data_IF_076915025975
#
_entry.id   IF_076915025975
#
_cell.length_a   1.000
_cell.length_b   1.000
_cell.length_c   1.000
_cell.angle_alpha   90.00
_cell.angle_beta   90.00
_cell.angle_gamma   90.00
#
_symmetry.space_group_name_H-M   'P 1'
#
loop_
_entity.id
_entity.type
_entity.pdbx_description
1 polymer ?
2 water ?
#
# COMPACT_ATOMS: atom_id res chain seq x y z
N UNK A 8 -7.57 25.08 -13.08
CA UNK A 8 -6.29 24.51 -12.64
C UNK A 8 -6.46 23.41 -11.61
N UNK A 9 -5.53 23.33 -10.66
CA UNK A 9 -5.49 22.22 -9.70
C UNK A 9 -6.12 22.58 -8.36
N UNK A 10 -6.15 21.61 -7.45
CA UNK A 10 -6.80 21.79 -6.16
C UNK A 10 -8.30 22.01 -6.26
N UNK A 11 -8.91 21.50 -7.31
CA UNK A 11 -10.34 21.70 -7.55
C UNK A 11 -11.25 20.96 -6.55
N UNK A 12 -10.77 19.83 -6.05
CA UNK A 12 -11.59 18.96 -5.19
C UNK A 12 -10.98 18.72 -3.82
N UNK A 13 -9.65 18.82 -3.72
CA UNK A 13 -8.96 18.55 -2.48
C UNK A 13 -7.73 19.42 -2.36
N UNK A 14 -7.54 20.02 -1.18
CA UNK A 14 -6.32 20.75 -0.89
C UNK A 14 -5.59 20.06 0.26
N UNK A 15 -4.31 19.79 0.05
CA UNK A 15 -3.45 19.22 1.07
C UNK A 15 -2.32 20.19 1.37
N UNK A 16 -2.06 20.42 2.66
CA UNK A 16 -0.96 21.28 3.07
C UNK A 16 0.32 20.93 2.31
N UNK A 17 0.98 21.96 1.76
CA UNK A 17 2.19 21.74 0.95
C UNK A 17 3.31 21.07 1.72
N UNK A 18 3.37 21.34 3.02
CA UNK A 18 4.40 20.75 3.86
C UNK A 18 4.26 19.26 3.91
N UNK A 19 3.01 18.79 3.92
CA UNK A 19 2.74 17.36 3.94
C UNK A 19 3.15 16.71 2.63
N UNK A 20 2.79 17.34 1.50
CA UNK A 20 3.20 16.81 0.22
C UNK A 20 4.72 16.76 0.10
N UNK A 21 5.40 17.80 0.56
CA UNK A 21 6.85 17.82 0.49
C UNK A 21 7.50 16.71 1.30
N UNK A 22 6.91 16.41 2.45
CA UNK A 22 7.43 15.34 3.31
C UNK A 22 7.23 14.00 2.63
N UNK A 23 6.08 13.84 1.99
CA UNK A 23 5.79 12.63 1.26
C UNK A 23 6.83 12.43 0.15
N UNK A 24 7.09 13.48 -0.62
CA UNK A 24 8.08 13.39 -1.70
C UNK A 24 9.47 13.08 -1.15
N UNK A 25 9.79 13.68 0.00
CA UNK A 25 11.09 13.47 0.64
C UNK A 25 11.29 12.01 1.07
N UNK A 26 10.21 11.37 1.52
CA UNK A 26 10.27 9.97 1.94
C UNK A 26 10.57 9.02 0.79
N UNK A 27 10.31 9.47 -0.44
CA UNK A 27 10.57 8.66 -1.61
C UNK A 27 12.04 8.58 -1.95
N UNK A 28 12.83 9.47 -1.36
CA UNK A 28 14.26 9.53 -1.63
C UNK A 28 14.56 9.55 -3.14
N UNK A 29 13.96 10.49 -3.85
CA UNK A 29 14.07 10.53 -5.30
C UNK A 29 15.46 10.92 -5.75
N UNK A 30 16.03 10.08 -6.62
CA UNK A 30 17.39 10.27 -7.10
C UNK A 30 17.42 10.20 -8.61
N UNK A 31 18.51 10.68 -9.19
CA UNK A 31 18.71 10.63 -10.64
C UNK A 31 18.41 9.25 -11.21
N UNK A 32 17.63 9.21 -12.28
CA UNK A 32 17.29 7.97 -12.95
C UNK A 32 16.05 7.26 -12.44
N UNK A 33 15.49 7.73 -11.33
CA UNK A 33 14.31 7.11 -10.72
C UNK A 33 13.06 7.24 -11.57
N UNK A 34 12.26 6.18 -11.60
CA UNK A 34 10.92 6.26 -12.17
C UNK A 34 9.90 6.23 -11.05
N UNK A 35 9.00 7.20 -11.05
CA UNK A 35 8.01 7.32 -9.99
C UNK A 35 6.63 7.12 -10.60
N UNK A 36 5.77 6.42 -9.87
CA UNK A 36 4.38 6.17 -10.29
C UNK A 36 3.46 6.76 -9.23
N UNK A 37 2.69 7.76 -9.62
CA UNK A 37 1.82 8.48 -8.71
C UNK A 37 0.39 7.99 -8.90
N UNK A 38 -0.27 7.66 -7.79
CA UNK A 38 -1.63 7.17 -7.80
C UNK A 38 -2.48 7.95 -6.78
N UNK A 39 -3.78 7.73 -6.75
CA UNK A 39 -4.61 8.37 -5.73
C UNK A 39 -5.11 9.77 -6.06
N UNK A 40 -5.38 10.57 -5.04
CA UNK A 40 -6.04 11.86 -5.23
C UNK A 40 -5.16 13.09 -5.11
N UNK A 41 -5.71 14.24 -5.50
CA UNK A 41 -4.98 15.50 -5.48
C UNK A 41 -3.73 15.46 -6.34
N UNK A 42 -3.80 14.76 -7.46
CA UNK A 42 -2.61 14.52 -8.29
C UNK A 42 -2.04 15.79 -8.92
N UNK A 43 -2.86 16.82 -9.12
CA UNK A 43 -2.33 18.06 -9.65
C UNK A 43 -1.22 18.64 -8.80
N UNK A 44 -1.52 18.93 -7.53
CA UNK A 44 -0.54 19.54 -6.65
C UNK A 44 0.60 18.63 -6.23
N UNK A 45 0.31 17.35 -6.03
CA UNK A 45 1.39 16.40 -5.73
C UNK A 45 2.35 16.26 -6.90
N UNK A 46 1.80 16.27 -8.11
CA UNK A 46 2.61 16.13 -9.31
C UNK A 46 3.61 17.29 -9.39
N UNK A 47 3.15 18.51 -9.10
CA UNK A 47 4.02 19.66 -9.15
C UNK A 47 5.15 19.54 -8.12
N UNK A 48 4.85 18.98 -6.95
CA UNK A 48 5.89 18.79 -5.94
C UNK A 48 6.90 17.72 -6.38
N UNK A 49 6.41 16.61 -6.91
CA UNK A 49 7.29 15.53 -7.35
C UNK A 49 8.24 15.97 -8.45
N UNK A 50 7.77 16.83 -9.36
CA UNK A 50 8.58 17.27 -10.49
C UNK A 50 9.68 18.24 -10.08
N UNK A 51 9.68 18.67 -8.81
CA UNK A 51 10.80 19.44 -8.28
C UNK A 51 11.99 18.56 -7.90
N UNK A 52 11.83 17.25 -8.04
CA UNK A 52 12.89 16.29 -7.73
C UNK A 52 13.49 15.69 -9.00
N UNK A 53 14.72 15.14 -8.89
CA UNK A 53 15.49 14.70 -10.06
C UNK A 53 15.04 13.39 -10.69
N UNK A 54 13.75 13.06 -10.65
CA UNK A 54 13.26 11.84 -11.28
C UNK A 54 13.48 11.86 -12.80
N UNK A 55 13.54 10.67 -13.40
CA UNK A 55 13.72 10.53 -14.83
C UNK A 55 12.37 10.53 -15.53
N UNK A 56 11.40 9.91 -14.89
CA UNK A 56 10.09 9.72 -15.47
C UNK A 56 9.04 9.68 -14.35
N UNK A 57 7.93 10.35 -14.55
CA UNK A 57 6.81 10.34 -13.61
C UNK A 57 5.55 9.91 -14.34
N UNK A 58 5.01 8.76 -13.95
CA UNK A 58 3.73 8.31 -14.46
C UNK A 58 2.68 8.71 -13.44
N UNK A 59 1.58 9.29 -13.92
CA UNK A 59 0.44 9.55 -13.07
C UNK A 59 -0.74 8.72 -13.54
N UNK A 60 -1.27 7.87 -12.67
CA UNK A 60 -2.38 6.99 -13.04
C UNK A 60 -3.70 7.51 -12.47
N UNK A 61 -4.51 8.08 -13.36
CA UNK A 61 -5.67 8.89 -12.97
C UNK A 61 -6.88 8.58 -13.86
N UNK A 62 -8.01 8.27 -13.23
CA UNK A 62 -9.25 7.98 -13.96
C UNK A 62 -10.03 9.23 -14.37
N UNK A 63 -9.90 10.30 -13.59
CA UNK A 63 -10.67 11.54 -13.85
C UNK A 63 -10.16 12.22 -15.12
N UNK A 64 -10.98 12.23 -16.16
CA UNK A 64 -10.55 12.71 -17.47
C UNK A 64 -10.38 14.23 -17.56
N UNK A 65 -11.09 14.96 -16.70
CA UNK A 65 -10.87 16.38 -16.58
C UNK A 65 -9.49 16.63 -15.96
N UNK A 66 -9.17 15.86 -14.92
CA UNK A 66 -7.85 15.95 -14.30
C UNK A 66 -6.75 15.56 -15.27
N UNK A 67 -6.99 14.52 -16.08
CA UNK A 67 -6.02 14.13 -17.10
C UNK A 67 -5.73 15.32 -18.01
N UNK A 68 -6.78 15.99 -18.46
CA UNK A 68 -6.62 17.17 -19.33
C UNK A 68 -5.76 18.24 -18.66
N UNK A 69 -6.07 18.56 -17.41
CA UNK A 69 -5.31 19.55 -16.65
C UNK A 69 -3.84 19.19 -16.44
N UNK A 70 -3.56 17.93 -16.12
CA UNK A 70 -2.21 17.46 -15.92
C UNK A 70 -1.39 17.56 -17.20
N UNK A 71 -2.02 17.20 -18.32
CA UNK A 71 -1.34 17.23 -19.60
C UNK A 71 -0.89 18.64 -19.95
N UNK A 72 -1.44 19.62 -19.26
CA UNK A 72 -1.11 21.02 -19.51
C UNK A 72 0.25 21.38 -18.91
N UNK A 73 0.74 20.53 -18.02
CA UNK A 73 2.08 20.67 -17.48
C UNK A 73 3.14 20.31 -18.52
N UNK A 74 4.09 21.21 -18.74
CA UNK A 74 5.00 21.11 -19.86
C UNK A 74 5.97 19.96 -19.74
N UNK A 75 6.38 19.68 -18.49
CA UNK A 75 7.48 18.75 -18.25
C UNK A 75 7.51 17.48 -19.12
N UNK A 76 8.59 17.29 -19.85
CA UNK A 76 8.75 16.14 -20.74
C UNK A 76 8.82 14.81 -19.97
N UNK A 77 9.02 14.88 -18.65
CA UNK A 77 9.15 13.66 -17.83
C UNK A 77 7.82 13.09 -17.38
N UNK A 78 6.75 13.84 -17.59
CA UNK A 78 5.43 13.48 -17.12
C UNK A 78 4.64 12.71 -18.17
N UNK A 79 4.09 11.57 -17.77
CA UNK A 79 3.19 10.81 -18.63
C UNK A 79 1.95 10.40 -17.85
N UNK A 80 0.78 10.71 -18.39
CA UNK A 80 -0.48 10.41 -17.70
C UNK A 80 -1.13 9.16 -18.28
N UNK A 81 -1.54 8.26 -17.39
CA UNK A 81 -2.17 7.03 -17.82
C UNK A 81 -3.59 7.03 -17.25
N UNK A 82 -4.57 6.97 -18.15
CA UNK A 82 -5.97 7.07 -17.76
C UNK A 82 -6.54 5.69 -17.46
N UNK A 83 -6.06 5.09 -16.37
CA UNK A 83 -6.53 3.78 -15.94
C UNK A 83 -6.67 3.72 -14.43
N UNK A 84 -7.14 2.58 -13.93
CA UNK A 84 -7.46 2.36 -12.53
C UNK A 84 -6.25 1.79 -11.78
N UNK A 85 -5.72 2.57 -10.83
CA UNK A 85 -4.54 2.16 -10.09
C UNK A 85 -4.76 0.94 -9.19
N UNK A 86 -6.02 0.58 -8.93
CA UNK A 86 -6.28 -0.58 -8.10
C UNK A 86 -6.23 -1.87 -8.92
N UNK A 87 -6.13 -1.73 -10.24
CA UNK A 87 -6.12 -2.87 -11.15
C UNK A 87 -4.95 -2.89 -12.12
N UNK A 88 -4.26 -1.76 -12.25
CA UNK A 88 -3.24 -1.62 -13.29
C UNK A 88 -1.97 -2.42 -13.01
N UNK A 89 -1.42 -3.08 -14.04
CA UNK A 89 -0.15 -3.80 -13.82
C UNK A 89 1.04 -2.84 -13.83
N UNK A 90 1.43 -2.38 -12.66
CA UNK A 90 2.52 -1.43 -12.56
C UNK A 90 3.77 -1.91 -13.29
N UNK A 91 4.03 -3.22 -13.26
CA UNK A 91 5.27 -3.71 -13.85
C UNK A 91 5.32 -3.65 -15.38
N UNK A 92 4.24 -3.18 -16.00
CA UNK A 92 4.27 -2.88 -17.44
C UNK A 92 4.91 -1.52 -17.72
N UNK A 93 5.17 -0.75 -16.66
CA UNK A 93 5.74 0.59 -16.78
C UNK A 93 7.26 0.60 -16.68
N UNK A 94 7.81 -0.41 -16.03
CA UNK A 94 9.24 -0.44 -15.78
C UNK A 94 9.63 -1.48 -14.76
N UNK A 95 10.93 -1.73 -14.65
CA UNK A 95 11.44 -2.80 -13.81
C UNK A 95 11.66 -2.35 -12.38
N UNK A 96 11.75 -1.05 -12.17
CA UNK A 96 12.02 -0.49 -10.85
C UNK A 96 11.26 0.81 -10.67
N UNK A 97 10.23 0.76 -9.84
CA UNK A 97 9.29 1.86 -9.70
C UNK A 97 9.12 2.26 -8.26
N UNK A 98 9.07 3.57 -8.01
CA UNK A 98 8.71 4.05 -6.70
C UNK A 98 7.27 4.54 -6.74
N UNK A 99 6.41 3.95 -5.94
CA UNK A 99 4.98 4.25 -6.01
C UNK A 99 4.59 5.21 -4.90
N UNK A 100 3.75 6.20 -5.20
CA UNK A 100 3.37 7.20 -4.21
C UNK A 100 1.93 7.64 -4.41
N UNK A 101 1.23 7.92 -3.32
CA UNK A 101 -0.10 8.49 -3.46
C UNK A 101 -0.85 8.74 -2.18
N UNK A 102 -1.73 9.74 -2.23
CA UNK A 102 -2.72 9.99 -1.20
C UNK A 102 -3.97 9.21 -1.59
N UNK A 103 -4.26 8.15 -0.84
CA UNK A 103 -5.26 7.19 -1.31
C UNK A 103 -6.65 7.47 -0.75
N UNK A 104 -7.65 7.58 -1.64
CA UNK A 104 -9.03 7.75 -1.19
C UNK A 104 -9.45 6.54 -0.35
N UNK A 105 -10.26 6.80 0.67
CA UNK A 105 -10.65 5.77 1.63
C UNK A 105 -11.19 4.49 0.96
N UNK A 106 -11.99 4.64 -0.10
CA UNK A 106 -12.69 3.48 -0.64
C UNK A 106 -11.91 2.66 -1.66
N UNK A 107 -10.68 3.04 -1.93
CA UNK A 107 -9.83 2.26 -2.81
C UNK A 107 -8.43 2.02 -2.22
N UNK A 108 -8.18 2.56 -1.02
CA UNK A 108 -6.84 2.46 -0.43
C UNK A 108 -6.36 1.02 -0.32
N UNK A 109 -7.20 0.14 0.24
CA UNK A 109 -6.81 -1.25 0.42
C UNK A 109 -6.59 -1.98 -0.90
N UNK A 110 -7.38 -1.68 -1.92
CA UNK A 110 -7.20 -2.28 -3.23
C UNK A 110 -5.89 -1.83 -3.88
N UNK A 111 -5.60 -0.54 -3.80
CA UNK A 111 -4.38 -0.01 -4.40
C UNK A 111 -3.15 -0.62 -3.71
N UNK A 112 -3.21 -0.73 -2.38
CA UNK A 112 -2.10 -1.32 -1.66
C UNK A 112 -1.93 -2.80 -2.01
N UNK A 113 -3.03 -3.54 -2.07
CA UNK A 113 -3.02 -4.92 -2.51
C UNK A 113 -2.41 -5.04 -3.91
N UNK A 114 -2.82 -4.17 -4.83
CA UNK A 114 -2.31 -4.21 -6.20
C UNK A 114 -0.80 -3.94 -6.24
N UNK A 115 -0.35 -3.04 -5.39
CA UNK A 115 1.08 -2.76 -5.28
C UNK A 115 1.84 -4.03 -4.91
N UNK A 116 1.30 -4.80 -3.96
CA UNK A 116 1.95 -6.06 -3.56
C UNK A 116 2.03 -7.06 -4.72
N UNK A 117 0.95 -7.15 -5.50
CA UNK A 117 0.98 -8.05 -6.66
C UNK A 117 2.10 -7.66 -7.61
N UNK A 118 2.48 -6.38 -7.58
CA UNK A 118 3.53 -5.84 -8.44
C UNK A 118 4.88 -5.68 -7.73
N UNK A 119 5.06 -6.40 -6.63
CA UNK A 119 6.23 -6.22 -5.78
C UNK A 119 7.56 -6.43 -6.52
N UNK A 120 7.57 -7.25 -7.56
CA UNK A 120 8.83 -7.52 -8.25
C UNK A 120 9.43 -6.27 -8.88
N UNK A 121 8.61 -5.25 -9.08
CA UNK A 121 9.09 -4.01 -9.69
C UNK A 121 8.79 -2.78 -8.82
N UNK A 122 8.45 -3.01 -7.56
CA UNK A 122 8.21 -1.91 -6.62
C UNK A 122 9.04 -2.06 -5.33
N UNK A 123 10.24 -1.47 -5.31
CA UNK A 123 11.11 -1.59 -4.13
C UNK A 123 10.67 -0.66 -3.00
N UNK A 124 9.85 0.33 -3.32
CA UNK A 124 9.51 1.36 -2.34
C UNK A 124 8.18 1.98 -2.68
N UNK A 125 7.35 2.18 -1.67
CA UNK A 125 6.10 2.91 -1.84
C UNK A 125 5.83 3.80 -0.65
N UNK A 126 5.27 4.97 -0.91
CA UNK A 126 4.88 5.89 0.16
C UNK A 126 3.43 6.26 -0.03
N UNK A 127 2.60 5.98 0.98
CA UNK A 127 1.17 6.21 0.87
C UNK A 127 0.66 7.06 2.02
N UNK A 128 -0.32 7.91 1.73
CA UNK A 128 -1.08 8.56 2.79
C UNK A 128 -2.44 7.88 2.83
N UNK A 129 -2.82 7.41 4.01
CA UNK A 129 -4.04 6.64 4.20
C UNK A 129 -4.66 7.05 5.54
N UNK A 130 -5.87 6.56 5.81
CA UNK A 130 -6.48 6.77 7.13
C UNK A 130 -5.58 6.17 8.21
N UNK A 131 -5.52 6.83 9.36
CA UNK A 131 -4.65 6.40 10.44
C UNK A 131 -4.91 4.95 10.81
N UNK A 132 -6.18 4.56 10.85
CA UNK A 132 -6.52 3.18 11.20
C UNK A 132 -5.94 2.17 10.21
N UNK A 133 -6.00 2.47 8.92
CA UNK A 133 -5.44 1.59 7.90
C UNK A 133 -3.94 1.48 8.11
N UNK A 134 -3.30 2.61 8.38
CA UNK A 134 -1.86 2.66 8.61
C UNK A 134 -1.45 1.84 9.84
N UNK A 135 -2.21 1.97 10.92
CA UNK A 135 -1.92 1.24 12.15
C UNK A 135 -2.07 -0.27 11.94
N UNK A 136 -3.10 -0.66 11.21
CA UNK A 136 -3.26 -2.09 10.87
C UNK A 136 -2.07 -2.58 10.06
N UNK A 137 -1.67 -1.82 9.05
CA UNK A 137 -0.56 -2.22 8.19
C UNK A 137 0.74 -2.37 8.97
N UNK A 138 0.98 -1.48 9.92
CA UNK A 138 2.16 -1.54 10.77
C UNK A 138 2.16 -2.82 11.61
N UNK A 139 0.98 -3.23 12.06
CA UNK A 139 0.80 -4.53 12.68
C UNK A 139 1.14 -4.59 14.17
N UNK A 140 1.32 -3.43 14.80
CA UNK A 140 1.64 -3.39 16.23
C UNK A 140 0.40 -3.14 17.09
N UNK A 141 -0.38 -2.13 16.73
CA UNK A 141 -1.55 -1.74 17.50
C UNK A 141 -2.79 -2.46 16.99
N UNK A 142 -2.66 -3.02 15.79
CA UNK A 142 -3.79 -3.66 15.13
C UNK A 142 -3.24 -4.46 13.95
N UNK A 143 -4.11 -5.21 13.30
CA UNK A 143 -3.71 -5.99 12.14
C UNK A 143 -4.93 -6.38 11.31
N UNK A 144 -4.70 -7.21 10.29
CA UNK A 144 -5.74 -7.58 9.34
C UNK A 144 -5.12 -8.41 8.24
N UNK A 145 -5.94 -8.96 7.34
CA UNK A 145 -5.39 -9.81 6.29
C UNK A 145 -4.43 -8.99 5.40
N UNK A 146 -4.80 -7.75 5.09
CA UNK A 146 -3.94 -6.93 4.22
C UNK A 146 -2.59 -6.60 4.88
N UNK A 147 -2.61 -6.34 6.19
CA UNK A 147 -1.39 -6.12 6.94
C UNK A 147 -0.43 -7.31 6.80
N UNK A 148 -0.94 -8.52 6.98
CA UNK A 148 -0.08 -9.70 6.88
C UNK A 148 0.40 -9.91 5.44
N UNK A 149 -0.50 -9.74 4.48
CA UNK A 149 -0.17 -9.84 3.05
C UNK A 149 0.97 -8.89 2.72
N UNK A 150 0.82 -7.62 3.12
CA UNK A 150 1.85 -6.60 2.86
C UNK A 150 3.16 -6.92 3.57
N UNK A 151 3.09 -7.23 4.87
CA UNK A 151 4.31 -7.41 5.64
C UNK A 151 5.07 -8.69 5.33
N UNK A 152 4.44 -9.62 4.62
CA UNK A 152 5.15 -10.79 4.13
C UNK A 152 6.21 -10.36 3.11
N UNK A 153 5.94 -9.25 2.41
CA UNK A 153 6.81 -8.79 1.33
C UNK A 153 7.46 -7.41 1.53
N UNK A 154 6.98 -6.64 2.50
CA UNK A 154 7.46 -5.28 2.76
C UNK A 154 7.66 -5.05 4.24
N UNK A 155 8.60 -4.18 4.57
CA UNK A 155 8.64 -3.59 5.90
C UNK A 155 7.79 -2.33 5.86
N UNK A 156 7.02 -2.13 6.92
CA UNK A 156 6.09 -1.02 7.00
C UNK A 156 6.55 -0.03 8.05
N UNK A 157 6.81 1.20 7.60
CA UNK A 157 7.31 2.25 8.46
C UNK A 157 6.23 3.31 8.63
N UNK A 158 5.86 3.59 9.88
CA UNK A 158 4.88 4.64 10.15
C UNK A 158 5.62 5.96 10.26
N UNK A 159 5.43 6.83 9.27
CA UNK A 159 6.23 8.04 9.13
C UNK A 159 5.73 9.18 10.01
N UNK A 160 4.45 9.49 9.87
CA UNK A 160 3.87 10.59 10.62
C UNK A 160 2.35 10.54 10.62
N UNK A 161 1.77 11.15 11.64
CA UNK A 161 0.33 11.33 11.70
C UNK A 161 0.00 12.64 11.02
N UNK A 162 -1.16 12.68 10.34
CA UNK A 162 -1.61 13.88 9.66
C UNK A 162 -3.03 14.24 10.09
N UNK A 163 -3.16 15.21 10.99
CA UNK A 163 -4.49 15.59 11.50
C UNK A 163 -5.39 16.11 10.38
N UNK A 164 -6.71 16.06 10.59
CA UNK A 164 -7.65 16.47 9.53
C UNK A 164 -7.40 17.88 9.00
N UNK A 165 -6.88 18.78 9.84
CA UNK A 165 -6.74 20.18 9.46
C UNK A 165 -5.79 20.43 8.29
N UNK A 166 -4.98 19.43 7.97
CA UNK A 166 -4.02 19.57 6.88
C UNK A 166 -4.71 19.32 5.54
N UNK A 167 -6.00 19.00 5.59
CA UNK A 167 -6.80 18.78 4.39
C UNK A 167 -8.01 19.71 4.34
N UNK A 168 -8.37 20.14 3.14
CA UNK A 168 -9.70 20.71 2.92
C UNK A 168 -10.34 20.04 1.70
N UNK A 169 -11.51 19.42 1.89
CA UNK A 169 -12.22 19.30 3.17
C UNK A 169 -11.50 18.34 4.12
N UNK A 170 -11.58 18.60 5.43
CA UNK A 170 -10.96 17.69 6.39
C UNK A 170 -11.68 16.35 6.40
N UNK A 171 -10.93 15.25 6.53
CA UNK A 171 -11.52 13.93 6.74
C UNK A 171 -12.10 13.86 8.15
N UNK A 172 -12.93 12.87 8.43
CA UNK A 172 -13.54 12.73 9.76
C UNK A 172 -12.57 12.08 10.75
N UNK A 173 -11.52 11.47 10.22
CA UNK A 173 -10.52 10.78 11.05
C UNK A 173 -9.13 11.26 10.67
N UNK A 174 -8.16 11.00 11.53
CA UNK A 174 -6.77 11.37 11.24
C UNK A 174 -6.22 10.48 10.14
N UNK A 175 -5.25 11.00 9.39
CA UNK A 175 -4.57 10.23 8.37
C UNK A 175 -3.14 9.95 8.85
N UNK A 176 -2.39 9.24 8.02
CA UNK A 176 -1.01 8.91 8.33
C UNK A 176 -0.25 8.66 7.04
N UNK A 177 1.05 8.91 7.09
CA UNK A 177 1.92 8.56 5.98
C UNK A 177 2.69 7.31 6.36
N UNK A 178 2.69 6.33 5.46
CA UNK A 178 3.45 5.11 5.68
C UNK A 178 4.41 4.89 4.52
N UNK A 179 5.52 4.21 4.83
CA UNK A 179 6.52 3.87 3.84
C UNK A 179 6.71 2.37 3.81
N UNK A 180 6.56 1.79 2.62
CA UNK A 180 6.76 0.37 2.42
C UNK A 180 8.11 0.18 1.76
N UNK A 181 8.93 -0.68 2.36
CA UNK A 181 10.24 -0.96 1.79
C UNK A 181 10.30 -2.45 1.52
N UNK A 182 10.55 -2.82 0.28
CA UNK A 182 10.52 -4.22 -0.08
C UNK A 182 11.47 -5.05 0.79
N UNK A 183 10.92 -6.12 1.35
CA UNK A 183 11.67 -7.06 2.17
C UNK A 183 10.89 -8.37 2.22
N UNK A 184 11.21 -9.27 1.29
CA UNK A 184 10.44 -10.51 1.16
C UNK A 184 10.90 -11.56 2.16
N UNK A 185 10.05 -11.82 3.15
CA UNK A 185 10.41 -12.62 4.30
C UNK A 185 10.14 -14.10 4.09
N UNK A 186 9.19 -14.41 3.22
CA UNK A 186 8.81 -15.80 2.96
C UNK A 186 8.56 -16.02 1.48
N UNK A 187 8.97 -17.19 0.96
CA UNK A 187 8.93 -17.43 -0.49
C UNK A 187 7.55 -17.86 -0.96
N UNK A 188 6.58 -16.96 -0.89
CA UNK A 188 5.25 -17.25 -1.39
C UNK A 188 5.23 -17.10 -2.92
N UNK A 189 4.86 -18.18 -3.61
CA UNK A 189 4.85 -18.16 -5.07
C UNK A 189 3.52 -17.68 -5.62
N UNK A 190 2.42 -18.22 -5.08
CA UNK A 190 1.09 -17.93 -5.59
C UNK A 190 0.41 -16.91 -4.69
N UNK A 191 0.54 -15.63 -5.05
CA UNK A 191 0.02 -14.55 -4.22
C UNK A 191 -1.50 -14.59 -4.09
N UNK A 192 -2.19 -14.96 -5.16
CA UNK A 192 -3.64 -15.10 -5.12
C UNK A 192 -4.09 -16.19 -4.15
N UNK A 193 -3.35 -17.29 -4.12
CA UNK A 193 -3.69 -18.38 -3.22
C UNK A 193 -3.38 -18.01 -1.76
N UNK A 194 -2.30 -17.27 -1.57
CA UNK A 194 -1.94 -16.80 -0.24
C UNK A 194 -2.99 -15.83 0.27
N UNK A 195 -3.43 -14.92 -0.59
CA UNK A 195 -4.54 -14.04 -0.24
C UNK A 195 -5.81 -14.79 0.17
N UNK A 196 -6.14 -15.87 -0.57
CA UNK A 196 -7.30 -16.71 -0.23
C UNK A 196 -7.19 -17.22 1.19
N UNK A 197 -6.01 -17.69 1.54
CA UNK A 197 -5.76 -18.24 2.85
C UNK A 197 -5.89 -17.16 3.93
N UNK A 198 -5.27 -16.00 3.69
CA UNK A 198 -5.28 -14.93 4.68
C UNK A 198 -6.69 -14.33 4.86
N UNK A 199 -7.37 -14.09 3.75
CA UNK A 199 -8.74 -13.58 3.85
C UNK A 199 -9.58 -14.54 4.69
N UNK A 200 -9.48 -15.82 4.36
CA UNK A 200 -10.28 -16.83 5.05
C UNK A 200 -9.99 -16.86 6.55
N UNK A 201 -8.71 -16.92 6.93
CA UNK A 201 -8.37 -17.07 8.35
C UNK A 201 -8.74 -15.81 9.14
N UNK A 202 -8.84 -14.68 8.46
CA UNK A 202 -9.25 -13.44 9.12
C UNK A 202 -10.77 -13.23 9.17
N UNK A 203 -11.54 -14.03 8.45
CA UNK A 203 -13.01 -14.01 8.61
C UNK A 203 -13.34 -14.33 10.07
N UNK A 204 -14.36 -13.66 10.62
CA UNK A 204 -14.78 -13.94 11.99
C UNK A 204 -13.59 -13.84 12.95
N UNK A 205 -13.05 -12.65 13.07
CA UNK A 205 -11.79 -12.43 13.78
C UNK A 205 -11.84 -12.84 15.24
N UNK A 206 -13.02 -12.81 15.84
CA UNK A 206 -13.17 -13.12 17.26
C UNK A 206 -13.22 -14.62 17.54
N UNK A 207 -13.40 -15.43 16.51
CA UNK A 207 -13.54 -16.87 16.68
C UNK A 207 -12.18 -17.52 17.00
N UNK A 208 -12.16 -18.42 17.99
CA UNK A 208 -10.93 -19.13 18.30
C UNK A 208 -10.48 -19.93 17.08
N UNK A 209 -9.17 -20.07 16.93
CA UNK A 209 -8.60 -20.63 15.71
C UNK A 209 -9.00 -22.09 15.46
N UNK A 210 -9.27 -22.84 16.51
CA UNK A 210 -9.65 -24.25 16.32
C UNK A 210 -10.98 -24.39 15.60
N UNK A 211 -11.75 -23.31 15.51
CA UNK A 211 -13.01 -23.33 14.77
C UNK A 211 -12.80 -22.99 13.31
N UNK A 212 -11.58 -22.56 12.97
CA UNK A 212 -11.27 -22.10 11.62
C UNK A 212 -10.18 -22.93 10.94
N UNK A 213 -9.35 -23.58 11.76
CA UNK A 213 -8.25 -24.41 11.27
C UNK A 213 -8.27 -25.70 12.08
N UNK A 214 -8.17 -26.86 11.42
CA UNK A 214 -8.20 -28.10 12.20
C UNK A 214 -7.14 -28.11 13.30
N UNK A 215 -7.53 -28.48 14.52
CA UNK A 215 -6.63 -28.48 15.67
C UNK A 215 -5.31 -29.19 15.41
N UNK A 216 -5.37 -30.29 14.68
CA UNK A 216 -4.18 -31.05 14.28
C UNK A 216 -3.10 -30.15 13.67
N UNK A 217 -3.50 -29.29 12.74
CA UNK A 217 -2.54 -28.39 12.07
C UNK A 217 -2.05 -27.28 13.00
N UNK A 218 -2.94 -26.77 13.85
CA UNK A 218 -2.55 -25.75 14.83
C UNK A 218 -1.48 -26.27 15.80
N UNK A 219 -1.66 -27.49 16.28
CA UNK A 219 -0.70 -28.08 17.21
C UNK A 219 0.64 -28.29 16.52
N UNK A 220 0.60 -28.73 15.27
CA UNK A 220 1.82 -28.94 14.49
C UNK A 220 2.59 -27.64 14.28
N UNK A 221 1.86 -26.53 14.17
CA UNK A 221 2.46 -25.22 14.00
C UNK A 221 2.83 -24.58 15.34
N UNK A 222 2.54 -25.29 16.43
CA UNK A 222 2.85 -24.79 17.76
C UNK A 222 1.95 -23.65 18.19
N UNK A 223 0.73 -23.64 17.67
CA UNK A 223 -0.22 -22.59 17.98
C UNK A 223 -1.30 -23.10 18.94
N UNK A 224 -1.60 -22.30 19.96
CA UNK A 224 -2.67 -22.62 20.89
C UNK A 224 -4.00 -22.64 20.16
N UNK A 225 -4.71 -23.78 20.19
CA UNK A 225 -5.99 -23.89 19.48
C UNK A 225 -7.00 -22.83 19.93
N UNK A 226 -6.81 -22.25 21.11
CA UNK A 226 -7.73 -21.24 21.62
C UNK A 226 -7.23 -19.82 21.38
N UNK A 227 -6.09 -19.69 20.70
CA UNK A 227 -5.63 -18.38 20.27
C UNK A 227 -6.57 -17.83 19.18
N UNK A 228 -6.48 -16.53 18.95
CA UNK A 228 -7.25 -15.89 17.89
C UNK A 228 -6.30 -15.33 16.84
N UNK A 229 -6.83 -15.11 15.65
CA UNK A 229 -6.00 -14.77 14.48
C UNK A 229 -5.11 -13.54 14.69
N UNK A 230 -5.60 -12.54 15.40
CA UNK A 230 -4.85 -11.29 15.57
C UNK A 230 -3.61 -11.43 16.45
N UNK A 231 -3.45 -12.58 17.11
CA UNK A 231 -2.27 -12.82 17.95
C UNK A 231 -1.19 -13.62 17.23
N UNK A 232 -1.45 -14.06 16.00
CA UNK A 232 -0.46 -14.85 15.27
C UNK A 232 0.68 -13.97 14.74
N UNK A 233 1.87 -14.56 14.64
CA UNK A 233 3.02 -13.89 14.06
C UNK A 233 3.09 -14.17 12.57
N UNK A 234 3.90 -13.40 11.83
CA UNK A 234 4.09 -13.68 10.41
C UNK A 234 4.52 -15.14 10.22
N UNK A 235 5.49 -15.57 11.01
CA UNK A 235 6.00 -16.93 10.89
C UNK A 235 4.86 -17.95 11.03
N UNK A 236 3.95 -17.70 11.96
CA UNK A 236 2.77 -18.55 12.13
C UNK A 236 1.96 -18.66 10.85
N UNK A 237 1.71 -17.52 10.21
CA UNK A 237 0.90 -17.52 8.99
C UNK A 237 1.57 -18.33 7.90
N UNK A 238 2.88 -18.19 7.75
CA UNK A 238 3.54 -18.90 6.68
C UNK A 238 3.57 -20.40 6.93
N UNK A 239 3.88 -20.79 8.17
CA UNK A 239 3.92 -22.21 8.49
C UNK A 239 2.53 -22.84 8.34
N UNK A 240 1.50 -22.15 8.80
CA UNK A 240 0.13 -22.64 8.60
C UNK A 240 -0.16 -22.76 7.12
N UNK A 241 0.14 -21.71 6.37
CA UNK A 241 -0.11 -21.71 4.94
C UNK A 241 0.51 -22.94 4.28
N UNK A 242 1.76 -23.23 4.64
CA UNK A 242 2.45 -24.39 4.08
C UNK A 242 1.83 -25.71 4.51
N UNK A 243 1.42 -25.79 5.77
CA UNK A 243 0.80 -27.00 6.30
C UNK A 243 -0.50 -27.29 5.58
N UNK A 244 -1.28 -26.23 5.35
CA UNK A 244 -2.56 -26.38 4.69
C UNK A 244 -2.40 -26.70 3.21
N UNK A 245 -1.37 -26.14 2.58
CA UNK A 245 -1.11 -26.39 1.17
C UNK A 245 -0.57 -27.80 0.92
N UNK A 246 0.16 -28.32 1.91
CA UNK A 246 0.72 -29.67 1.77
C UNK A 246 -0.29 -30.76 2.09
N UNK A 247 -1.45 -30.37 2.62
CA UNK A 247 -2.46 -31.34 3.01
C UNK A 247 -3.26 -31.85 1.81
#
# INVERSE_FOLDING_TARGET
>A
SMVRLKKSFGQHLLVSEGVLKKIAEELNIEEGNTVVEVGGGTGNLTKVLLQHPLKKLYVIELDREMVENLKSIGDERLEVINEDASKFPFCSLGKELKVVGNLPYNVASLIIENTVYNKDCVPLAVFMVQKEVAEKLQGKKDTGWLSVFVRTFYDVNYVMTVPPRFFVPPPKVQSAVIKLVKNEKFPVKDLKNYKKFLTKIFQNRRKVLRKKIPEELLKEAGINPDARVEQLSLEDFFKLYRLIEDSGE
#
